data_IF_681745868254
#
_entry.id   IF_681745868254
#
_cell.length_a   1.000
_cell.length_b   1.000
_cell.length_c   1.000
_cell.angle_alpha   90.00
_cell.angle_beta   90.00
_cell.angle_gamma   90.00
#
_symmetry.space_group_name_H-M   'P 1'
#
loop_
_entity.id
_entity.type
_entity.pdbx_description
1 polymer ?
#
# COMPACT_ATOMS: atom_id res chain seq x y z
N UNK A 1 -43.79 -19.24 44.88
CA UNK A 1 -44.52 -20.54 44.30
C UNK A 1 -43.94 -20.45 42.94
N UNK A 2 -42.96 -21.43 42.51
CA UNK A 2 -42.25 -21.47 41.31
C UNK A 2 -43.25 -22.22 40.40
N UNK A 3 -43.12 -21.61 39.10
CA UNK A 3 -43.52 -21.79 37.87
C UNK A 3 -42.23 -22.29 37.19
N UNK A 4 -41.88 -23.44 37.02
CA UNK A 4 -41.43 -24.31 35.95
C UNK A 4 -41.95 -24.55 34.60
N UNK A 5 -41.67 -23.90 33.12
CA UNK A 5 -42.19 -24.43 31.95
C UNK A 5 -41.11 -25.20 31.03
N UNK A 6 -41.03 -26.35 31.21
CA UNK A 6 -39.68 -27.47 30.74
C UNK A 6 -40.85 -27.85 29.18
N UNK A 7 -40.88 -27.31 27.91
CA UNK A 7 -41.10 -27.82 26.59
C UNK A 7 -40.34 -27.79 25.75
N UNK A 8 -39.39 -29.17 25.50
CA UNK A 8 -39.71 -30.08 24.39
C UNK A 8 -38.72 -29.54 22.99
N UNK A 9 -37.95 -29.69 23.04
CA UNK A 9 -36.84 -31.08 21.90
C UNK A 9 -37.95 -31.13 20.89
N UNK A 10 -37.75 -30.60 19.14
CA UNK A 10 -38.16 -31.65 18.10
C UNK A 10 -36.86 -31.37 17.33
N UNK A 11 -36.40 -32.14 16.09
CA UNK A 11 -35.78 -33.78 16.30
C UNK A 11 -35.24 -32.96 14.93
N UNK A 12 -33.89 -33.26 14.36
CA UNK A 12 -33.58 -33.16 12.92
C UNK A 12 -34.36 -33.33 11.91
N UNK A 13 -33.40 -33.01 10.58
CA UNK A 13 -33.45 -33.29 8.88
C UNK A 13 -32.31 -32.73 8.44
N UNK A 14 -31.64 -34.16 8.39
CA UNK A 14 -30.89 -33.78 7.34
C UNK A 14 -31.11 -33.90 5.65
N UNK A 15 -30.16 -32.78 4.81
CA UNK A 15 -30.73 -33.14 3.49
C UNK A 15 -29.32 -33.12 2.76
N UNK A 16 -28.79 -33.76 2.37
CA UNK A 16 -27.41 -33.85 1.60
C UNK A 16 -28.05 -33.94 0.37
N UNK A 17 -27.70 -32.82 -0.66
CA UNK A 17 -27.97 -31.87 -2.35
C UNK A 17 -26.49 -32.67 -2.54
N UNK A 18 -26.01 -33.83 -2.86
CA UNK A 18 -25.25 -34.03 -4.13
C UNK A 18 -25.87 -33.90 -5.62
N UNK A 19 -25.18 -32.98 -6.25
CA UNK A 19 -25.57 -32.75 -7.80
C UNK A 19 -24.15 -32.62 -8.29
N UNK A 20 -23.42 -33.07 -9.41
CA UNK A 20 -24.13 -34.10 -10.27
C UNK A 20 -23.17 -33.09 -11.45
N UNK A 21 -22.53 -33.67 -12.06
CA UNK A 21 -21.27 -33.84 -13.11
C UNK A 21 -21.48 -32.32 -14.11
N UNK A 22 -21.16 -31.93 -14.86
CA UNK A 22 -20.54 -32.25 -16.47
C UNK A 22 -19.45 -31.25 -16.92
N UNK A 23 -18.67 -31.59 -18.19
CA UNK A 23 -17.78 -30.28 -18.66
C UNK A 23 -16.46 -30.05 -18.60
N UNK A 24 -15.75 -30.24 -19.51
CA UNK A 24 -15.46 -30.42 -20.71
C UNK A 24 -13.80 -30.89 -20.89
N UNK A 25 -13.92 -31.60 -21.87
CA UNK A 25 -12.76 -32.00 -22.74
C UNK A 25 -12.43 -30.59 -23.58
N UNK A 26 -11.20 -30.30 -23.39
CA UNK A 26 -10.12 -29.83 -24.60
C UNK A 26 -8.63 -29.78 -24.64
N UNK A 27 -8.38 -30.55 -25.90
CA UNK A 27 -7.16 -30.66 -26.77
C UNK A 27 -6.78 -29.48 -26.83
N UNK A 28 -5.36 -29.49 -26.63
CA UNK A 28 -4.29 -28.35 -27.37
C UNK A 28 -3.33 -28.38 -27.22
N UNK A 29 -2.03 -28.66 -27.59
CA UNK A 29 -0.64 -28.05 -28.29
C UNK A 29 0.62 -27.73 -27.47
N UNK A 30 1.06 -28.81 -27.80
CA UNK A 30 2.82 -28.55 -27.35
C UNK A 30 3.34 -27.19 -27.99
N UNK A 31 3.89 -26.17 -27.59
CA UNK A 31 5.19 -25.43 -27.70
C UNK A 31 6.21 -25.29 -26.81
N UNK A 32 7.59 -26.07 -27.21
CA UNK A 32 8.96 -25.95 -26.88
C UNK A 32 9.35 -24.60 -27.23
N UNK A 33 10.29 -24.15 -26.59
CA UNK A 33 10.93 -22.91 -26.93
C UNK A 33 11.81 -22.69 -25.52
N UNK A 34 13.02 -23.33 -25.54
CA UNK A 34 14.41 -23.15 -25.73
C UNK A 34 15.31 -22.42 -24.53
N UNK A 35 15.87 -22.66 -23.11
CA UNK A 35 16.87 -22.23 -23.06
C UNK A 35 17.78 -21.95 -24.13
N UNK A 36 18.34 -21.16 -23.51
CA UNK A 36 20.30 -20.35 -23.35
C UNK A 36 20.54 -19.03 -24.37
N UNK A 37 21.49 -18.65 -23.09
CA UNK A 37 22.08 -17.68 -23.02
C UNK A 37 22.22 -16.47 -23.28
N UNK A 38 22.57 -15.59 -23.05
CA UNK A 38 23.92 -15.30 -22.13
C UNK A 38 24.77 -14.52 -23.04
N UNK A 39 25.87 -13.31 -22.45
CA UNK A 39 26.83 -12.30 -22.63
C UNK A 39 26.82 -11.24 -23.96
N UNK A 40 26.98 -9.97 -23.68
CA UNK A 40 28.65 -9.49 -23.65
C UNK A 40 28.60 -8.39 -23.84
N UNK A 41 29.38 -7.74 -22.23
CA UNK A 41 30.36 -6.68 -22.13
C UNK A 41 29.84 -4.93 -22.03
N UNK A 42 29.91 -4.78 -21.05
CA UNK A 42 30.67 -3.08 -20.78
C UNK A 42 31.47 -2.34 -22.09
N UNK A 43 31.83 -1.42 -21.91
CA UNK A 43 32.84 -0.35 -22.27
C UNK A 43 32.25 1.43 -21.31
N UNK A 44 32.77 1.65 -20.75
CA UNK A 44 32.89 3.02 -20.65
C UNK A 44 34.21 3.37 -21.20
N UNK A 45 34.53 4.59 -21.47
CA UNK A 45 35.91 5.12 -20.89
C UNK A 45 35.72 6.64 -21.77
N UNK A 46 35.58 7.47 -20.68
CA UNK A 46 35.90 9.12 -21.02
C UNK A 46 36.58 9.69 -21.81
N UNK A 47 37.17 10.71 -22.52
CA UNK A 47 37.57 12.15 -22.08
C UNK A 47 37.30 13.19 -22.32
N UNK A 48 37.46 14.10 -21.85
CA UNK A 48 37.19 15.11 -21.31
C UNK A 48 38.13 16.47 -22.17
N UNK A 49 38.28 17.62 -22.71
CA UNK A 49 38.53 18.58 -22.08
C UNK A 49 38.35 19.96 -21.83
N UNK A 50 38.36 20.77 -20.60
CA UNK A 50 38.16 21.99 -19.47
C UNK A 50 38.88 23.45 -20.45
N UNK A 51 38.27 24.27 -20.02
CA UNK A 51 38.71 25.37 -20.08
C UNK A 51 37.90 26.75 -19.82
N UNK A 52 37.81 27.22 -18.41
CA UNK A 52 37.10 28.63 -17.47
C UNK A 52 38.25 29.85 -18.13
N UNK A 53 37.65 31.15 -18.05
CA UNK A 53 37.97 31.92 -16.76
C UNK A 53 36.99 33.19 -16.34
N UNK A 54 36.59 33.06 -15.34
CA UNK A 54 36.17 34.15 -14.21
C UNK A 54 36.09 35.56 -14.57
N UNK A 55 35.44 36.54 -14.12
CA UNK A 55 34.16 36.83 -13.09
C UNK A 55 34.52 38.50 -12.50
N UNK A 56 32.87 38.74 -11.85
CA UNK A 56 33.39 39.80 -10.97
C UNK A 56 31.48 39.67 -10.62
N UNK A 57 31.19 40.08 -9.49
CA UNK A 57 31.54 40.68 -8.09
C UNK A 57 30.05 41.80 -8.43
N UNK A 58 29.09 42.11 -7.66
CA UNK A 58 28.96 43.10 -6.60
C UNK A 58 27.78 43.09 -5.95
N UNK A 59 27.84 43.68 -4.16
CA UNK A 59 26.70 43.39 -3.26
C UNK A 59 26.34 44.59 -3.42
N UNK A 60 25.16 45.06 -2.99
CA UNK A 60 24.15 44.59 -1.52
C UNK A 60 22.96 46.13 -1.73
N UNK A 61 21.65 45.50 -1.35
CA UNK A 61 20.92 46.38 -0.13
C UNK A 61 19.63 45.59 -0.93
N UNK A 62 19.34 45.69 0.96
CA UNK A 62 18.05 45.49 1.78
C UNK A 62 16.30 45.51 0.83
N UNK A 63 15.54 44.76 0.92
CA UNK A 63 14.33 44.83 1.47
C UNK A 63 13.34 43.89 1.86
N UNK A 64 13.50 44.03 3.13
CA UNK A 64 12.19 42.48 4.09
C UNK A 64 10.81 43.28 3.12
N UNK A 65 10.86 42.50 2.62
CA UNK A 65 9.23 41.72 2.55
C UNK A 65 8.66 40.27 3.42
N UNK A 66 8.70 40.68 4.72
CA UNK A 66 8.00 39.48 4.83
C UNK A 66 6.69 39.63 4.42
N UNK A 67 6.28 38.27 3.56
CA UNK A 67 5.15 37.78 2.89
C UNK A 67 5.02 36.43 3.65
N UNK A 68 4.24 36.97 4.38
CA UNK A 68 3.37 36.39 5.56
C UNK A 68 2.76 35.43 4.60
N UNK A 69 3.48 34.20 4.30
CA UNK A 69 3.15 33.21 3.69
C UNK A 69 2.24 32.55 5.16
N UNK A 70 0.97 32.93 5.05
CA UNK A 70 -0.19 32.02 5.75
C UNK A 70 -0.54 30.67 6.05
N UNK A 71 0.95 30.03 6.41
CA UNK A 71 0.71 28.78 6.05
C UNK A 71 -0.55 28.25 7.08
N UNK A 72 -1.14 28.34 5.63
CA UNK A 72 -2.87 27.44 5.96
C UNK A 72 -1.85 26.19 6.22
N UNK A 73 -2.27 25.90 7.76
CA UNK A 73 -2.16 24.60 8.54
C UNK A 73 -3.04 23.79 8.09
N UNK A 74 -2.69 23.18 6.82
CA UNK A 74 -3.72 22.01 6.32
C UNK A 74 -3.70 21.39 7.36
N UNK A 75 -5.02 21.07 7.73
CA UNK A 75 -5.09 19.85 9.32
C UNK A 75 -5.03 18.52 8.74
N UNK A 76 -4.38 17.85 9.24
CA UNK A 76 -4.27 16.76 9.02
C UNK A 76 -5.40 15.63 8.75
N UNK A 77 -5.70 14.62 7.79
CA UNK A 77 -6.70 13.86 7.56
C UNK A 77 -6.74 12.44 8.92
N UNK A 78 -7.96 12.83 9.26
CA UNK A 78 -7.92 11.40 9.99
C UNK A 78 -9.18 10.30 9.12
N UNK A 79 -8.82 9.20 9.43
CA UNK A 79 -9.26 8.14 8.48
C UNK A 79 -9.54 7.43 10.26
N UNK A 80 -10.72 6.67 10.20
CA UNK A 80 -11.43 5.57 11.51
C UNK A 80 -11.78 4.45 10.58
N UNK A 81 -11.77 3.31 10.98
CA UNK A 81 -12.25 1.99 10.61
C UNK A 81 -13.04 1.14 11.64
N UNK A 82 -14.37 1.62 11.83
CA UNK A 82 -15.50 1.23 12.82
C UNK A 82 -15.22 -0.24 12.90
N UNK A 83 -15.12 -0.86 12.01
CA UNK A 83 -15.31 -2.23 11.79
C UNK A 83 -14.44 -3.23 12.55
N UNK A 84 -12.95 -2.26 11.91
CA UNK A 84 -11.83 -3.15 12.47
C UNK A 84 -11.04 -2.66 13.93
N UNK A 85 -11.78 -1.22 14.18
CA UNK A 85 -11.82 -1.13 15.42
C UNK A 85 -10.56 0.08 15.58
N UNK A 86 -9.94 0.71 14.18
CA UNK A 86 -8.95 1.18 14.92
C UNK A 86 -8.51 2.44 14.37
N UNK A 87 -8.43 3.72 14.16
CA UNK A 87 -8.18 4.96 13.39
C UNK A 87 -6.28 5.48 12.72
N UNK A 88 -6.01 6.25 12.04
CA UNK A 88 -5.33 6.53 11.76
C UNK A 88 -4.57 7.97 11.32
N UNK A 89 -4.22 8.52 11.00
CA UNK A 89 -3.79 9.97 10.18
C UNK A 89 -2.94 10.03 9.23
N UNK A 90 -3.37 11.30 8.37
CA UNK A 90 -2.32 10.87 7.50
C UNK A 90 -1.95 12.48 7.07
N UNK A 91 -0.86 12.67 7.28
CA UNK A 91 -0.27 13.99 6.62
C UNK A 91 -1.79 14.75 5.18
N UNK A 92 -1.65 15.95 5.72
CA UNK A 92 -2.42 17.04 4.95
C UNK A 92 -2.12 16.51 3.24
N UNK A 93 -0.81 16.72 3.31
CA UNK A 93 0.16 16.85 1.73
C UNK A 93 -0.38 15.85 0.69
N UNK A 94 -1.20 14.76 1.86
CA UNK A 94 -1.52 13.28 1.18
C UNK A 94 -3.21 13.19 0.31
N UNK A 95 -3.63 14.77 0.32
CA UNK A 95 -5.03 14.73 -0.01
C UNK A 95 -4.98 14.39 -1.76
N UNK A 96 -6.03 13.61 -1.96
CA UNK A 96 -5.59 13.10 -3.49
C UNK A 96 -4.88 12.55 -3.82
N UNK A 97 -3.88 11.74 -2.88
CA UNK A 97 -2.61 11.03 -3.44
C UNK A 97 -2.84 9.78 -3.11
N UNK A 98 -3.73 9.45 -2.79
CA UNK A 98 -4.26 8.07 -2.36
C UNK A 98 -5.45 7.57 -2.25
N UNK A 99 -5.37 6.08 -1.99
CA UNK A 99 -6.95 6.09 -1.74
C UNK A 99 -6.73 4.20 -1.15
N UNK A 100 -7.60 3.96 -0.65
CA UNK A 100 -7.93 3.00 0.76
C UNK A 100 -8.66 2.11 -0.08
N UNK A 101 -8.42 0.89 0.33
CA UNK A 101 -9.34 -0.24 -0.54
C UNK A 101 -9.46 -1.12 1.00
N UNK A 102 -10.56 -1.64 1.42
CA UNK A 102 -11.15 -2.68 2.42
C UNK A 102 -11.70 -3.82 2.56
N UNK A 103 -11.42 -4.32 3.13
CA UNK A 103 -12.57 -5.60 3.37
C UNK A 103 -12.85 -5.96 4.27
N UNK A 104 -13.96 -6.68 4.78
CA UNK A 104 -13.90 -7.41 6.35
C UNK A 104 -12.93 -7.58 7.57
N UNK A 105 -11.84 -7.38 7.00
CA UNK A 105 -10.30 -7.97 7.51
C UNK A 105 -9.07 -7.21 7.67
N UNK A 106 -9.22 -6.14 6.55
CA UNK A 106 -8.05 -6.05 6.11
C UNK A 106 -8.66 -4.30 5.85
N UNK A 107 -7.08 -3.14 5.70
CA UNK A 107 -6.99 -2.11 4.74
C UNK A 107 -5.86 -2.13 3.73
N UNK A 108 -5.90 -1.82 2.74
CA UNK A 108 -4.20 -1.56 2.01
C UNK A 108 -4.76 -0.14 1.37
N UNK A 109 -3.21 0.51 1.32
CA UNK A 109 -3.30 1.88 1.27
C UNK A 109 -2.31 2.11 -0.05
N UNK A 110 -3.35 2.89 -0.83
CA UNK A 110 -2.23 2.89 -2.61
C UNK A 110 -1.90 4.22 -3.00
N UNK A 111 -1.11 4.56 -3.36
CA UNK A 111 -0.72 5.49 -4.26
C UNK A 111 -1.70 5.89 -4.92
N UNK A 112 -2.46 6.83 -5.33
CA UNK A 112 -3.93 7.16 -6.46
C UNK A 112 -2.75 8.47 -7.52
N UNK A 113 -2.36 7.79 -8.40
CA UNK A 113 -1.57 8.70 -9.53
C UNK A 113 -3.21 9.67 -9.87
N UNK A 114 -2.41 10.54 -10.91
CA UNK A 114 -3.32 11.49 -11.87
C UNK A 114 -3.32 10.41 -13.01
N UNK A 115 -3.02 9.73 -13.40
CA UNK A 115 -2.34 9.39 -14.89
C UNK A 115 -3.20 7.81 -14.17
N UNK A 116 -4.49 7.51 -15.51
CA UNK A 116 -4.80 6.04 -15.05
C UNK A 116 -3.48 5.38 -15.49
N UNK A 117 -3.49 3.79 -14.65
CA UNK A 117 -1.97 2.91 -14.90
C UNK A 117 -3.42 1.71 -15.02
N UNK A 118 -2.58 1.10 -15.91
CA UNK A 118 -2.73 -0.24 -16.32
C UNK A 118 -3.11 -1.15 -15.06
N UNK A 119 -2.55 -1.42 -14.14
CA UNK A 119 -2.93 -2.33 -12.99
C UNK A 119 -3.02 -1.27 -11.64
N UNK A 120 -4.74 -1.93 -11.14
CA UNK A 120 -5.07 -1.74 -10.46
C UNK A 120 -4.87 -2.10 -8.41
N UNK A 121 -4.24 -2.91 -8.99
CA UNK A 121 -2.91 -3.39 -7.90
C UNK A 121 -1.53 -2.45 -8.05
N UNK A 122 -1.17 -1.87 -8.33
CA UNK A 122 0.52 -1.03 -8.76
C UNK A 122 0.10 0.24 -7.23
N UNK A 123 1.00 0.42 -6.91
CA UNK A 123 1.28 1.49 -5.89
C UNK A 123 1.16 1.50 -4.50
N UNK A 124 1.24 -0.22 -3.79
CA UNK A 124 0.76 -0.10 -2.60
C UNK A 124 2.20 0.40 -1.57
N UNK A 125 1.51 0.90 -0.81
CA UNK A 125 2.39 2.08 0.47
C UNK A 125 2.43 1.14 1.79
N UNK A 126 0.91 0.56 2.41
CA UNK A 126 0.90 -0.88 3.16
C UNK A 126 -0.07 -1.00 3.28
N UNK A 127 -0.32 -2.40 4.26
CA UNK A 127 -1.21 -2.94 4.33
C UNK A 127 -1.29 -2.95 5.63
N UNK A 128 -2.63 -2.93 6.45
CA UNK A 128 -3.09 -3.35 7.53
C UNK A 128 -3.77 -4.72 7.39
N UNK A 129 -4.02 -5.95 7.98
CA UNK A 129 -4.30 -7.18 7.66
C UNK A 129 -4.59 -7.83 8.84
N UNK A 130 -5.83 -8.35 9.61
CA UNK A 130 -5.83 -9.34 10.64
C UNK A 130 -5.65 -10.50 10.51
N UNK A 131 -4.63 -10.59 11.41
CA UNK A 131 -3.45 -12.03 11.69
C UNK A 131 -4.63 -13.78 11.20
N UNK A 132 -5.80 -13.30 11.98
CA UNK A 132 -6.71 -14.74 11.33
C UNK A 132 -7.56 -14.48 10.29
N UNK A 133 -7.12 -13.55 9.07
CA UNK A 133 -7.65 -13.62 8.08
C UNK A 133 -7.10 -15.08 7.39
N UNK A 134 -8.29 -16.17 6.56
CA UNK A 134 -7.45 -17.19 5.51
C UNK A 134 -6.49 -16.52 5.01
N UNK A 135 -6.38 -15.79 4.29
CA UNK A 135 -5.60 -15.18 3.05
C UNK A 135 -3.81 -14.46 3.50
N UNK A 136 -4.11 -14.18 5.05
CA UNK A 136 -2.94 -13.71 5.37
C UNK A 136 -1.48 -14.46 5.45
N UNK A 137 -0.36 -13.91 4.52
CA UNK A 137 0.88 -14.57 4.71
C UNK A 137 1.66 -13.78 5.44
N UNK A 138 2.60 -13.71 6.16
CA UNK A 138 3.38 -12.79 6.16
C UNK A 138 4.56 -12.11 5.12
N UNK A 139 4.98 -13.26 4.24
CA UNK A 139 6.07 -13.97 3.96
C UNK A 139 5.67 -12.72 2.27
N UNK A 140 4.51 -12.32 2.19
CA UNK A 140 4.37 -11.49 0.77
C UNK A 140 4.49 -10.18 1.40
N UNK A 141 5.20 -9.64 2.81
CA UNK A 141 5.51 -8.39 2.68
C UNK A 141 6.48 -7.90 3.38
N UNK A 142 7.21 -7.29 3.21
CA UNK A 142 7.73 -6.48 4.18
C UNK A 142 8.08 -5.59 5.43
N UNK A 143 8.38 -5.25 6.21
CA UNK A 143 8.69 -4.72 7.20
C UNK A 143 9.04 -2.87 7.18
N UNK A 144 7.98 -2.73 7.46
CA UNK A 144 7.85 -1.08 7.24
C UNK A 144 7.80 0.11 7.93
N UNK A 145 8.08 -0.48 9.04
CA UNK A 145 8.36 0.38 10.36
C UNK A 145 8.11 -0.28 11.06
N UNK A 146 9.21 0.19 13.06
CA UNK A 146 9.40 -0.38 13.88
C UNK A 146 7.57 -1.02 14.64
N UNK A 147 6.70 -0.14 13.66
CA UNK A 147 5.59 -0.92 14.68
C UNK A 147 5.04 -2.40 13.76
N UNK A 148 5.14 -3.17 13.94
CA UNK A 148 4.77 -4.64 13.21
C UNK A 148 3.00 -5.05 13.52
N UNK A 149 3.19 -5.21 14.64
CA UNK A 149 1.97 -5.48 14.97
C UNK A 149 1.01 -4.40 15.67
N UNK A 150 -0.67 -4.70 16.04
CA UNK A 150 -1.10 -3.83 16.99
C UNK A 150 -2.56 -5.09 17.53
N UNK A 151 -2.74 -4.59 18.46
CA UNK A 151 -4.36 -4.97 18.88
C UNK A 151 -5.14 -4.34 18.43
N UNK A 152 -6.43 -4.46 18.34
CA UNK A 152 -7.41 -3.29 18.31
C UNK A 152 -9.09 -4.60 18.17
N UNK A 153 -10.12 -4.22 19.09
CA UNK A 153 -11.19 -5.03 19.29
C UNK A 153 -10.90 -6.36 19.61
N UNK A 154 -9.68 -6.68 20.50
CA UNK A 154 -9.19 -8.60 20.58
C UNK A 154 -8.85 -9.04 19.40
N UNK A 155 -8.35 -8.85 18.19
CA UNK A 155 -8.12 -8.85 17.21
C UNK A 155 -6.37 -7.91 16.76
N UNK A 156 -5.53 -9.36 16.72
CA UNK A 156 -4.06 -8.83 15.79
C UNK A 156 -4.01 -8.34 14.50
N UNK A 157 -3.68 -7.56 14.69
CA UNK A 157 -3.49 -7.03 13.49
C UNK A 157 -1.77 -6.57 12.65
N UNK A 158 -1.72 -6.94 11.37
CA UNK A 158 0.03 -6.96 10.99
C UNK A 158 0.26 -5.73 10.12
N UNK A 159 0.90 -5.18 10.26
CA UNK A 159 1.49 -3.99 9.34
C UNK A 159 2.32 -4.35 8.48
N UNK A 160 2.19 -4.67 7.09
CA UNK A 160 3.31 -4.56 5.62
C UNK A 160 3.13 -3.73 4.86
N UNK A 161 4.74 -4.10 3.86
CA UNK A 161 4.45 -3.37 2.67
C UNK A 161 4.94 -4.20 1.62
N UNK A 162 5.04 -3.29 0.56
CA UNK A 162 5.23 -4.30 -1.14
C UNK A 162 6.97 -4.45 -0.93
N UNK A 163 7.01 -6.25 -1.29
CA UNK A 163 8.79 -6.81 -1.31
C UNK A 163 9.57 -5.96 -2.36
N UNK A 164 8.67 -5.37 -3.43
CA UNK A 164 9.21 -4.19 -4.67
C UNK A 164 8.86 -3.09 -4.62
N UNK A 165 9.65 -2.27 -5.94
CA UNK A 165 8.84 -0.82 -6.32
C UNK A 165 7.59 -1.28 -6.84
N UNK A 166 6.38 -1.14 -6.46
CA UNK A 166 4.96 -1.51 -7.04
C UNK A 166 3.97 -0.62 -7.57
N UNK A 167 5.59 0.22 -8.54
CA UNK A 167 5.04 1.68 -9.16
C UNK A 167 6.46 1.74 -10.41
N UNK A 168 5.31 1.90 -11.33
CA UNK A 168 7.06 2.45 -12.94
C UNK A 168 7.30 3.73 -12.91
N UNK A 169 8.76 3.09 -12.74
CA UNK A 169 9.83 4.55 -12.30
C UNK A 169 9.71 5.52 -13.54
N UNK A 170 9.41 5.35 -14.60
CA UNK A 170 8.93 6.10 -15.40
C UNK A 170 8.51 6.78 -15.30
N UNK A 171 7.04 6.73 -14.57
CA UNK A 171 6.13 7.59 -14.63
C UNK A 171 6.22 8.80 -14.00
N UNK A 172 5.95 10.08 -14.66
CA UNK A 172 6.09 11.43 -14.00
C UNK A 172 5.87 11.87 -12.31
N UNK A 173 4.92 10.85 -11.63
CA UNK A 173 4.77 10.66 -10.51
C UNK A 173 5.27 9.96 -9.93
N UNK A 174 6.54 9.14 -9.94
CA UNK A 174 6.92 8.02 -9.31
C UNK A 174 7.96 8.72 -8.01
N UNK A 175 8.42 10.10 -8.55
CA UNK A 175 8.72 10.65 -7.15
C UNK A 175 7.93 11.51 -5.96
N UNK A 176 6.27 11.25 -6.34
CA UNK A 176 5.94 11.63 -5.38
C UNK A 176 5.31 10.08 -4.51
N UNK A 177 5.23 8.88 -5.77
CA UNK A 177 5.24 7.80 -4.93
C UNK A 177 6.25 7.62 -3.75
N UNK A 178 7.30 8.40 -4.54
CA UNK A 178 8.29 7.82 -3.46
C UNK A 178 8.32 8.52 -2.18
N UNK A 179 8.19 9.70 -2.30
CA UNK A 179 7.97 10.76 -0.90
C UNK A 179 6.66 10.13 0.04
N UNK A 180 5.87 9.57 -0.68
CA UNK A 180 4.88 8.95 0.38
C UNK A 180 5.04 7.73 1.07
N UNK A 181 5.56 6.58 0.63
CA UNK A 181 6.30 5.76 0.84
C UNK A 181 7.15 5.92 1.75
N UNK A 182 8.14 6.72 1.62
CA UNK A 182 9.25 7.16 2.46
C UNK A 182 8.32 8.02 4.24
N UNK A 183 7.27 8.32 4.17
CA UNK A 183 6.43 8.90 4.86
C UNK A 183 5.37 8.19 5.86
N UNK A 184 5.59 6.55 5.16
CA UNK A 184 4.40 5.60 5.40
C UNK A 184 4.82 5.22 7.03
N UNK A 185 6.35 5.30 8.04
CA UNK A 185 6.60 5.19 9.28
C UNK A 185 5.83 6.25 9.85
N UNK A 186 5.85 7.35 9.52
CA UNK A 186 4.99 7.80 10.11
C UNK A 186 3.07 8.29 10.61
N UNK A 187 2.58 7.68 9.28
CA UNK A 187 1.94 7.16 9.41
C UNK A 187 1.39 6.26 10.35
N UNK A 188 1.96 5.46 10.07
CA UNK A 188 1.86 4.13 11.38
C UNK A 188 2.02 4.19 12.31
N UNK A 189 2.63 5.51 13.03
CA UNK A 189 3.16 5.84 14.45
C UNK A 189 1.18 6.81 14.82
N UNK A 190 0.60 6.63 14.21
CA UNK A 190 -0.51 7.93 14.65
C UNK A 190 -1.40 6.82 14.75
N UNK A 191 -1.25 5.11 14.61
CA UNK A 191 -2.60 4.12 15.02
C UNK A 191 -2.76 4.18 16.07
N UNK A 192 -4.09 4.70 16.62
CA UNK A 192 -5.12 4.24 17.90
C UNK A 192 -5.25 3.23 17.99
#
# INVERSE_FOLDING_TARGET
>A
MKKILVISLVVLSMSAFLTGCQKAKTDSINTNQNAAQSTTNNTIVQKEPNSTPQKQTNNTDKNNDSKDETKTTSQDIQYKNDKLGFSLTFPSDWKGKYRIQENDMSIFVYFSPKQKTDNSGSGLLFAIINKASKDFNENFFDTISDKKYFEAKGAIYFIGGPTDIGFNENNPEFSTYRKLKSEVPNVIKTIK
#
